data_IF_688487604184
#
_entry.id   IF_688487604184
#
_cell.length_a   1.000
_cell.length_b   1.000
_cell.length_c   1.000
_cell.angle_alpha   90.00
_cell.angle_beta   90.00
_cell.angle_gamma   90.00
#
_symmetry.space_group_name_H-M   'P 1'
#
loop_
_entity.id
_entity.type
_entity.pdbx_description
1 polymer ?
#
# COMPACT_ATOMS: atom_id res chain seq x y z
N UNK A 1 -0.06 -21.81 8.21
CA UNK A 1 0.00 -20.11 7.64
C UNK A 1 1.09 -20.52 6.59
N UNK A 2 0.17 -19.83 5.03
CA UNK A 2 0.76 -19.72 4.05
C UNK A 2 1.56 -18.34 3.98
N UNK A 3 2.99 -19.07 3.96
CA UNK A 3 3.57 -17.66 3.67
C UNK A 3 3.23 -17.12 2.27
N UNK A 4 3.13 -15.49 2.65
CA UNK A 4 2.55 -15.07 1.28
C UNK A 4 3.80 -13.97 0.38
N UNK A 5 4.11 -14.18 -0.56
CA UNK A 5 4.91 -13.86 -1.75
C UNK A 5 4.48 -12.42 -2.26
N UNK A 6 4.94 -11.03 -1.35
CA UNK A 6 4.73 -9.52 -1.29
C UNK A 6 6.01 -9.12 -2.31
N UNK A 7 5.56 -9.13 -3.81
CA UNK A 7 7.04 -8.50 -4.55
C UNK A 7 6.54 -7.21 -5.34
N UNK A 8 8.10 -6.01 -5.13
CA UNK A 8 7.59 -4.92 -5.36
C UNK A 8 7.57 -5.00 -7.28
N UNK A 9 6.44 -4.15 -7.96
CA UNK A 9 6.47 -3.46 -8.71
C UNK A 9 6.54 -1.69 -9.05
N UNK A 10 7.55 -2.15 -9.98
CA UNK A 10 7.60 -0.33 -9.83
C UNK A 10 7.57 -0.01 -11.20
N UNK A 11 7.23 -0.47 -12.48
CA UNK A 11 6.71 -0.39 -13.62
C UNK A 11 5.49 -1.30 -13.84
N UNK A 12 5.17 -1.33 -15.61
CA UNK A 12 4.33 -2.38 -16.01
C UNK A 12 4.98 -3.86 -16.12
N UNK A 13 6.63 -3.57 -16.51
CA UNK A 13 7.31 -4.94 -16.69
C UNK A 13 7.56 -5.58 -15.82
N UNK A 14 7.77 -5.15 -14.81
CA UNK A 14 8.07 -5.36 -13.23
C UNK A 14 6.75 -6.04 -12.28
N UNK A 15 5.97 -5.66 -13.06
CA UNK A 15 4.51 -5.82 -12.33
C UNK A 15 3.95 -7.13 -13.08
N UNK A 16 4.23 -7.34 -14.29
CA UNK A 16 3.76 -8.43 -15.29
C UNK A 16 4.68 -9.40 -14.79
N UNK A 17 5.90 -9.07 -14.59
CA UNK A 17 6.89 -9.87 -14.36
C UNK A 17 6.58 -10.70 -13.29
N UNK A 18 6.22 -10.19 -12.28
CA UNK A 18 5.98 -10.37 -10.75
C UNK A 18 4.58 -11.26 -10.68
N UNK A 19 3.77 -11.00 -11.39
CA UNK A 19 2.52 -11.71 -11.36
C UNK A 19 2.27 -12.70 -11.79
N UNK A 20 3.01 -13.01 -13.03
CA UNK A 20 3.16 -14.27 -14.14
C UNK A 20 4.55 -15.25 -13.17
N UNK A 21 4.85 -14.67 -12.74
CA UNK A 21 6.33 -15.45 -11.95
C UNK A 21 5.76 -16.21 -10.67
N UNK A 22 4.16 -15.74 -9.95
CA UNK A 22 3.33 -16.69 -9.11
C UNK A 22 3.99 -16.01 -7.92
N UNK A 23 3.95 -14.62 -8.11
CA UNK A 23 4.16 -13.57 -6.49
C UNK A 23 2.47 -14.04 -6.01
N UNK A 24 2.14 -13.74 -4.61
CA UNK A 24 0.95 -13.97 -4.01
C UNK A 24 0.41 -12.56 -3.86
N UNK A 25 0.90 -11.85 -3.98
CA UNK A 25 0.62 -10.31 -4.09
C UNK A 25 1.90 -9.10 -4.37
N UNK A 26 1.46 -8.05 -4.65
CA UNK A 26 2.25 -7.12 -5.65
C UNK A 26 2.19 -6.19 -4.51
N UNK A 27 3.34 -4.93 -4.47
CA UNK A 27 3.20 -3.80 -3.99
C UNK A 27 3.71 -2.90 -5.05
N UNK A 28 2.89 -1.50 -5.42
CA UNK A 28 3.43 -0.80 -6.19
C UNK A 28 2.95 0.57 -5.57
N UNK A 29 3.34 2.31 -6.50
CA UNK A 29 3.11 3.11 -6.09
C UNK A 29 1.97 3.97 -7.45
N UNK A 30 1.19 4.89 -7.06
CA UNK A 30 0.40 5.57 -8.07
C UNK A 30 1.13 6.89 -8.19
N UNK A 31 1.09 7.65 -8.93
CA UNK A 31 1.42 9.18 -9.33
C UNK A 31 1.41 10.20 -8.25
N UNK A 32 0.72 9.28 -7.01
CA UNK A 32 0.26 10.34 -5.65
C UNK A 32 0.98 10.09 -4.51
N UNK A 33 1.03 10.69 -3.61
CA UNK A 33 1.54 10.20 -2.18
C UNK A 33 2.56 9.11 -1.85
N UNK A 34 3.40 8.68 -2.78
CA UNK A 34 4.15 7.53 -2.75
C UNK A 34 5.62 8.20 -2.31
N UNK A 35 6.38 7.33 -2.17
CA UNK A 35 7.76 8.08 -1.76
C UNK A 35 9.09 7.69 -2.70
N UNK A 36 8.33 7.04 -3.97
CA UNK A 36 9.20 6.86 -4.70
C UNK A 36 9.01 7.52 -6.09
N UNK A 37 9.69 8.99 -6.00
CA UNK A 37 9.26 9.70 -6.77
C UNK A 37 10.23 9.57 -8.06
N UNK A 38 10.65 8.93 -8.28
CA UNK A 38 11.43 8.01 -8.90
C UNK A 38 11.42 7.17 -10.36
N UNK A 39 10.24 6.03 -9.46
CA UNK A 39 9.86 5.28 -10.50
C UNK A 39 8.66 5.87 -11.74
N UNK A 40 8.25 4.89 -12.18
CA UNK A 40 7.75 5.51 -13.56
C UNK A 40 6.10 6.04 -12.62
N UNK A 41 5.72 4.65 -11.82
CA UNK A 41 4.42 4.82 -11.03
C UNK A 41 3.55 4.56 -11.93
N UNK A 42 1.86 4.29 -11.91
CA UNK A 42 0.83 3.88 -12.30
C UNK A 42 -0.17 5.23 -12.69
N UNK A 43 -0.38 5.51 -13.13
CA UNK A 43 -1.46 6.65 -13.62
C UNK A 43 -3.24 5.81 -13.06
N UNK A 44 -3.94 6.47 -12.79
CA UNK A 44 -5.57 6.12 -12.79
C UNK A 44 -5.98 4.85 -13.35
N UNK A 45 -5.45 5.21 -14.81
CA UNK A 45 -6.34 4.49 -16.20
C UNK A 45 -4.99 3.19 -15.94
N UNK A 46 -3.47 3.08 -16.11
CA UNK A 46 -3.08 2.03 -15.93
C UNK A 46 -3.14 1.25 -14.24
N UNK A 47 -3.95 1.90 -13.18
CA UNK A 47 -4.04 1.09 -12.05
C UNK A 47 -5.35 0.52 -12.37
N UNK A 48 -6.70 0.88 -12.80
CA UNK A 48 -7.87 0.20 -12.78
C UNK A 48 -7.51 -0.95 -13.75
N UNK A 49 -6.34 -0.98 -14.90
CA UNK A 49 -6.20 -2.14 -15.65
C UNK A 49 -5.62 -3.23 -15.10
N UNK A 50 -4.18 -2.97 -14.24
CA UNK A 50 -3.73 -3.47 -13.81
C UNK A 50 -4.07 -4.26 -12.50
N UNK A 51 -5.00 -3.42 -11.77
CA UNK A 51 -5.20 -4.43 -10.33
C UNK A 51 -6.71 -5.35 -11.01
N UNK A 52 -7.25 -5.13 -12.02
CA UNK A 52 -7.97 -6.36 -12.95
C UNK A 52 -7.29 -7.20 -13.25
N UNK A 53 -6.12 -7.22 -13.74
CA UNK A 53 -5.22 -8.08 -14.34
C UNK A 53 -4.35 -9.17 -13.23
N UNK A 54 -4.15 -7.97 -12.26
CA UNK A 54 -3.88 -9.24 -10.72
C UNK A 54 -4.55 -9.96 -10.36
N UNK A 55 -6.22 -9.46 -10.35
CA UNK A 55 -7.16 -10.56 -9.64
C UNK A 55 -7.39 -11.70 -10.60
N UNK A 56 -7.14 -11.43 -11.92
CA UNK A 56 -7.56 -12.69 -12.92
C UNK A 56 -6.65 -13.19 -12.78
N UNK A 57 -5.88 -13.42 -12.01
CA UNK A 57 -4.88 -13.67 -11.90
C UNK A 57 -4.38 -14.68 -10.41
N UNK A 58 -5.29 -14.52 -9.50
CA UNK A 58 -5.23 -14.77 -8.45
C UNK A 58 -4.29 -13.86 -7.47
N UNK A 59 -3.58 -12.67 -8.04
CA UNK A 59 -2.47 -11.99 -7.06
C UNK A 59 -3.30 -10.53 -6.29
N UNK A 60 -3.24 -10.34 -5.17
CA UNK A 60 -3.27 -9.41 -4.51
C UNK A 60 -2.35 -8.00 -5.37
N UNK A 61 -3.32 -6.92 -5.00
CA UNK A 61 -2.25 -5.82 -5.31
C UNK A 61 -2.30 -4.76 -4.00
N UNK A 62 -1.06 -4.49 -3.36
CA UNK A 62 -0.93 -3.23 -2.65
C UNK A 62 -0.89 -1.60 -2.99
N UNK A 63 -1.45 -0.63 -2.83
CA UNK A 63 -0.70 0.40 -3.34
C UNK A 63 -0.19 1.15 -2.08
N UNK A 64 0.82 1.77 -2.32
CA UNK A 64 1.78 2.86 -1.68
C UNK A 64 0.91 4.18 -1.21
N UNK A 65 1.01 4.94 -0.31
CA UNK A 65 0.10 5.88 0.49
C UNK A 65 1.35 6.19 1.55
N UNK A 66 2.16 6.50 1.35
CA UNK A 66 3.09 6.64 2.31
C UNK A 66 4.53 7.58 2.27
N UNK A 67 4.32 8.59 2.04
CA UNK A 67 4.17 10.09 2.36
C UNK A 67 3.87 10.63 3.61
N UNK A 68 4.45 11.34 4.25
CA UNK A 68 3.80 12.86 5.48
C UNK A 68 2.90 13.24 4.23
N UNK A 69 1.58 13.51 4.85
CA UNK A 69 1.07 14.40 4.23
C UNK A 69 1.09 15.78 4.50
N UNK A 70 0.77 16.79 4.25
CA UNK A 70 0.77 18.07 4.32
C UNK A 70 -1.15 18.58 4.12
N UNK A 71 -1.04 19.53 5.29
CA UNK A 71 -2.84 19.85 5.67
C UNK A 71 -3.67 20.01 4.22
N UNK A 72 -2.99 20.61 3.42
CA UNK A 72 -3.55 20.89 1.73
C UNK A 72 -3.63 19.60 1.13
N UNK A 73 -3.27 18.75 1.40
CA UNK A 73 -3.13 17.69 0.86
C UNK A 73 -3.71 16.32 0.98
N UNK A 74 -4.74 16.62 2.44
CA UNK A 74 -5.13 15.53 2.57
C UNK A 74 -6.39 15.20 2.05
N UNK A 75 -7.57 16.19 2.27
CA UNK A 75 -8.40 15.99 0.93
C UNK A 75 -8.10 15.09 -0.10
N UNK A 76 -7.23 15.49 -0.98
CA UNK A 76 -6.58 14.84 -1.86
C UNK A 76 -6.05 13.12 -1.62
N UNK A 77 -5.15 13.64 -0.87
CA UNK A 77 -5.16 11.88 -0.35
C UNK A 77 -5.98 11.11 -0.35
N UNK A 78 -7.40 11.38 0.57
CA UNK A 78 -8.39 10.96 0.82
C UNK A 78 -9.26 10.39 -0.29
N UNK A 79 -9.79 11.58 -1.18
CA UNK A 79 -9.69 11.24 -2.74
C UNK A 79 -9.18 10.09 -2.92
N UNK A 80 -8.00 10.33 -3.47
CA UNK A 80 -6.90 8.95 -4.17
C UNK A 80 -7.64 7.85 -3.46
N UNK A 81 -7.32 7.61 -2.41
CA UNK A 81 -7.55 6.20 -1.20
C UNK A 81 -9.19 5.96 -1.66
N UNK A 82 -10.07 6.47 -1.53
CA UNK A 82 -11.21 6.65 -2.43
C UNK A 82 -11.29 5.43 -3.46
N UNK A 83 -10.43 6.64 -4.39
CA UNK A 83 -10.44 5.78 -5.99
C UNK A 83 -9.62 4.56 -5.87
N UNK A 84 -8.69 4.29 -5.43
CA UNK A 84 -8.02 3.09 -5.20
C UNK A 84 -9.08 2.33 -4.49
N UNK A 85 -10.13 2.34 -3.42
CA UNK A 85 -10.66 1.34 -2.58
C UNK A 85 -11.65 1.08 -4.02
N UNK A 86 -12.41 1.83 -4.77
CA UNK A 86 -13.63 1.84 -5.89
C UNK A 86 -12.60 0.86 -6.79
N UNK A 87 -12.10 1.05 -6.81
CA UNK A 87 -11.45 -0.21 -8.19
C UNK A 87 -10.59 -1.44 -7.59
N UNK A 88 -10.97 -1.38 -6.42
CA UNK A 88 -10.75 -3.33 -6.09
C UNK A 88 -9.10 -3.19 -4.87
N UNK A 89 -8.56 -2.28 -5.05
CA UNK A 89 -6.53 -2.55 -4.34
C UNK A 89 -7.47 -3.13 -3.22
N UNK A 90 -6.51 -4.04 -2.73
CA UNK A 90 -6.47 -5.13 -1.71
C UNK A 90 -6.05 -4.16 -0.45
N UNK A 91 -5.48 -3.56 -0.25
CA UNK A 91 -4.41 -2.77 0.76
C UNK A 91 -4.09 -1.47 0.50
N UNK A 92 -3.77 -0.43 1.33
CA UNK A 92 -2.67 0.42 1.11
C UNK A 92 -1.77 0.44 2.33
N UNK A 93 -0.02 0.96 2.02
CA UNK A 93 0.66 0.73 2.63
C UNK A 93 0.57 2.45 2.79
N UNK A 94 0.75 2.39 4.16
CA UNK A 94 0.97 4.29 5.11
C UNK A 94 1.91 4.53 5.90
N UNK A 95 2.46 5.47 6.18
CA UNK A 95 2.95 5.94 7.41
C UNK A 95 2.47 7.07 8.11
N UNK A 96 1.74 7.82 7.83
CA UNK A 96 1.15 8.91 8.12
C UNK A 96 -0.03 8.63 9.21
N UNK A 97 0.01 9.08 10.31
CA UNK A 97 -1.13 8.24 11.60
C UNK A 97 -1.98 9.72 11.56
N UNK A 98 -1.93 10.47 11.23
CA UNK A 98 -3.26 11.11 11.21
C UNK A 98 -4.19 10.96 9.68
N UNK A 99 -3.43 10.57 8.57
CA UNK A 99 -3.85 9.50 7.49
C UNK A 99 -4.85 8.18 7.70
N UNK A 100 -3.82 7.77 8.69
CA UNK A 100 -4.41 6.54 9.02
C UNK A 100 -5.60 6.41 9.84
N UNK A 101 -5.81 7.15 10.79
CA UNK A 101 -6.91 7.38 11.51
C UNK A 101 -7.95 8.11 10.37
N UNK A 102 -7.80 9.24 9.85
CA UNK A 102 -8.84 9.24 8.71
C UNK A 102 -9.30 8.06 7.66
N UNK A 103 -8.59 7.06 7.43
CA UNK A 103 -9.20 6.51 6.69
C UNK A 103 -9.40 5.02 7.28
N UNK A 104 -9.41 4.65 9.01
CA UNK A 104 -9.85 3.64 9.45
C UNK A 104 -11.24 4.54 9.81
N UNK A 105 -11.64 5.82 9.81
CA UNK A 105 -13.18 6.79 9.97
C UNK A 105 -13.52 6.99 8.82
N UNK A 106 -13.31 6.59 7.37
CA UNK A 106 -14.12 7.35 6.23
C UNK A 106 -14.23 5.99 5.47
N UNK A 107 -13.23 5.04 5.45
CA UNK A 107 -12.98 3.90 4.57
C UNK A 107 -12.02 2.78 5.52
N UNK A 108 -13.33 2.81 6.52
CA UNK A 108 -13.38 1.35 7.72
C UNK A 108 -12.97 0.25 7.05
N UNK A 109 -13.77 -0.37 5.97
CA UNK A 109 -13.38 -1.84 5.65
C UNK A 109 -12.13 -1.66 4.90
N UNK A 110 -11.44 -0.31 4.33
CA UNK A 110 -10.26 -0.84 3.19
C UNK A 110 -8.87 -0.90 4.38
N UNK A 111 -8.03 -2.56 3.79
CA UNK A 111 -7.48 -2.76 4.75
C UNK A 111 -5.97 -1.79 4.67
N UNK A 112 -5.55 -1.65 5.68
CA UNK A 112 -4.15 -0.54 5.41
C UNK A 112 -2.97 -1.27 6.46
N UNK A 113 -1.99 -1.23 5.60
CA UNK A 113 -0.20 -1.71 6.63
C UNK A 113 0.44 -0.55 6.55
N UNK A 114 1.10 -0.57 7.73
CA UNK A 114 2.50 0.03 7.95
C UNK A 114 3.36 -0.31 7.04
N UNK A 115 3.65 1.16 6.34
CA UNK A 115 5.19 1.18 5.38
C UNK A 115 6.53 1.06 6.97
N UNK A 116 7.17 0.89 5.89
CA UNK A 116 8.85 0.37 6.61
C UNK A 116 9.34 1.72 7.11
N UNK A 117 8.68 2.93 6.59
CA UNK A 117 9.04 4.12 6.75
C UNK A 117 8.53 4.90 8.00
N UNK A 118 7.69 4.62 8.32
CA UNK A 118 6.70 4.53 9.70
C UNK A 118 7.90 3.89 11.42
N UNK A 119 9.24 4.23 10.81
CA UNK A 119 10.56 3.17 11.85
C UNK A 119 9.85 2.34 12.80
N UNK A 120 8.95 1.44 12.88
CA UNK A 120 8.32 0.00 13.83
C UNK A 120 9.39 -0.76 14.35
N UNK A 121 10.48 -1.05 14.93
CA UNK A 121 10.97 -1.85 15.10
C UNK A 121 10.93 -2.89 16.27
N UNK A 122 10.31 -2.74 17.12
CA UNK A 122 9.34 -3.43 18.36
C UNK A 122 8.10 -4.05 18.70
N UNK A 123 7.87 -4.66 19.42
CA UNK A 123 6.82 -5.10 19.97
C UNK A 123 5.07 -4.13 20.25
N UNK A 124 5.79 -3.17 20.76
CA UNK A 124 5.21 -2.38 21.50
C UNK A 124 4.60 -1.43 19.94
N UNK A 125 5.11 -0.74 19.56
CA UNK A 125 4.98 0.01 18.25
C UNK A 125 4.05 -0.89 17.03
N UNK A 126 4.10 -2.25 17.02
CA UNK A 126 3.43 -3.31 16.58
C UNK A 126 2.13 -3.15 17.12
N UNK A 127 2.00 -3.41 18.41
CA UNK A 127 1.12 -3.47 19.16
C UNK A 127 0.40 -2.46 18.65
N UNK A 128 0.96 -1.44 19.02
CA UNK A 128 -0.06 0.46 18.84
C UNK A 128 -0.82 0.30 17.64
N UNK A 129 0.15 0.02 16.51
CA UNK A 129 -0.66 -0.19 14.93
C UNK A 129 -1.91 -0.84 15.16
N UNK A 130 -1.94 -1.86 15.14
CA UNK A 130 -2.76 -2.38 14.85
C UNK A 130 -4.16 -2.48 15.79
N UNK A 131 -3.28 -1.94 17.15
CA UNK A 131 -4.79 -1.66 18.08
C UNK A 131 -5.10 -0.59 17.37
N UNK A 132 -4.97 0.43 16.43
CA UNK A 132 -5.20 1.12 15.60
C UNK A 132 -5.78 0.81 14.44
N UNK A 133 -6.16 -0.17 14.28
CA UNK A 133 -6.99 -0.80 12.66
C UNK A 133 -5.79 -1.03 11.93
N UNK A 134 -4.46 -1.06 11.70
CA UNK A 134 -3.43 -1.77 10.94
C UNK A 134 -3.66 -3.25 10.73
N UNK A 135 -3.68 -3.52 9.22
CA UNK A 135 -3.73 -5.07 9.12
C UNK A 135 -2.32 -5.94 8.94
N UNK A 136 -1.58 -5.42 8.43
CA UNK A 136 -0.07 -5.91 8.55
C UNK A 136 0.83 -4.37 8.87
N UNK A 137 2.51 -4.87 9.66
CA UNK A 137 3.24 -3.67 10.23
C UNK A 137 4.54 -4.47 9.41
N UNK A 138 4.69 -3.70 8.22
CA UNK A 138 6.10 -4.11 7.55
C UNK A 138 7.15 -3.24 8.43
N UNK A 139 8.14 -4.02 8.98
CA UNK A 139 9.34 -3.64 9.96
C UNK A 139 10.20 -2.83 9.55
N UNK A 140 11.51 -2.11 10.37
CA UNK A 140 11.76 -0.88 9.73
C UNK A 140 13.20 -1.89 9.22
N UNK A 141 13.81 -1.00 8.24
CA UNK A 141 15.00 -1.44 7.37
C UNK A 141 15.81 -1.89 8.34
N UNK A 142 16.16 -0.87 9.55
CA UNK A 142 17.14 -1.15 10.09
C UNK A 142 17.34 -2.40 11.03
N UNK A 143 16.08 -3.13 11.10
CA UNK A 143 16.17 -4.43 11.53
C UNK A 143 16.97 -5.65 11.09
N UNK A 144 17.51 -6.51 11.31
CA UNK A 144 18.37 -7.24 11.13
C UNK A 144 17.33 -8.74 10.99
N UNK A 145 17.86 -9.12 10.02
CA UNK A 145 17.42 -10.60 9.52
C UNK A 145 17.40 -11.80 10.46
#
# INVERSE_FOLDING_TARGET
MKVELLAPAGSLESFYAAVNSGADSVYLGGKLFNARNYARNFDEEEMKHIVKYAHNKGVKVYVTMNTVLKDIEITDALNYAAFLYENDVDALIVQDLGFLHLLNKYLPDFPVNISTQAVVYDEFGVKFFVDFGAKKVIMARELSI
#
